data_IF_312714156621
#
_entry.id   IF_312714156621
#
_cell.length_a   1.000
_cell.length_b   1.000
_cell.length_c   1.000
_cell.angle_alpha   90.00
_cell.angle_beta   90.00
_cell.angle_gamma   90.00
#
_symmetry.space_group_name_H-M   'P 1'
#
loop_
_entity.id
_entity.type
_entity.pdbx_description
1 polymer ?
#
# COMPACT_ATOMS: atom_id res chain seq x y z
N UNK A 1 -19.29 -23.71 32.50
CA UNK A 1 -19.47 -24.25 31.22
C UNK A 1 -19.86 -23.15 30.18
N UNK A 2 -20.75 -21.84 30.42
CA UNK A 2 -21.08 -20.70 29.82
C UNK A 2 -19.96 -20.17 29.43
N UNK A 3 -18.92 -19.89 29.90
CA UNK A 3 -17.72 -19.24 30.07
C UNK A 3 -16.98 -19.47 28.77
N UNK A 4 -16.69 -21.00 28.79
CA UNK A 4 -16.43 -22.09 27.84
C UNK A 4 -16.56 -21.99 26.11
N UNK A 5 -18.06 -22.03 26.15
CA UNK A 5 -18.75 -21.78 25.19
C UNK A 5 -18.26 -20.30 24.31
N UNK A 6 -18.51 -19.14 25.44
CA UNK A 6 -17.72 -18.11 24.62
C UNK A 6 -16.80 -17.57 24.22
N UNK A 7 -15.69 -18.31 25.42
CA UNK A 7 -14.43 -18.00 24.52
C UNK A 7 -14.23 -18.74 23.70
N UNK A 8 -14.37 -19.80 23.06
CA UNK A 8 -14.10 -20.42 21.73
C UNK A 8 -15.32 -19.94 20.99
N UNK A 9 -15.85 -19.36 20.71
CA UNK A 9 -16.75 -18.12 19.72
C UNK A 9 -16.02 -16.82 19.59
N UNK A 10 -15.14 -16.30 20.34
CA UNK A 10 -14.60 -14.97 20.49
C UNK A 10 -13.32 -15.48 19.61
N UNK A 11 -12.77 -16.82 20.16
CA UNK A 11 -11.83 -17.25 19.32
C UNK A 11 -12.19 -17.45 17.88
N UNK A 12 -12.69 -17.71 17.02
CA UNK A 12 -13.17 -18.49 15.92
C UNK A 12 -13.56 -16.95 15.31
N UNK A 13 -14.15 -15.94 15.74
CA UNK A 13 -14.30 -14.97 15.46
C UNK A 13 -13.06 -13.60 14.95
N UNK A 14 -11.92 -14.18 15.73
CA UNK A 14 -10.76 -13.14 15.69
C UNK A 14 -10.06 -14.49 14.64
N UNK A 15 -9.85 -15.51 14.49
CA UNK A 15 -9.78 -16.36 13.11
C UNK A 15 -10.29 -15.99 11.59
N UNK A 16 -11.11 -15.92 11.52
CA UNK A 16 -12.26 -15.58 10.64
C UNK A 16 -11.74 -13.76 10.08
N UNK A 17 -11.26 -12.90 11.21
CA UNK A 17 -10.86 -11.46 11.03
C UNK A 17 -9.65 -11.15 10.63
N UNK A 18 -8.67 -12.35 10.52
CA UNK A 18 -7.50 -12.21 9.99
C UNK A 18 -6.87 -12.08 9.15
N UNK A 19 -7.71 -13.09 7.84
CA UNK A 19 -7.01 -13.25 6.65
C UNK A 19 -7.47 -11.84 5.60
N UNK A 20 -6.74 -10.82 5.29
CA UNK A 20 -7.55 -9.73 4.51
C UNK A 20 -6.00 -9.40 3.26
N UNK A 21 -6.47 -9.68 2.47
CA UNK A 21 -5.26 -9.53 1.49
C UNK A 21 -6.17 -7.96 0.31
N UNK A 22 -6.19 -7.02 0.38
CA UNK A 22 -6.54 -6.00 -0.49
C UNK A 22 -5.83 -5.95 -1.93
N UNK A 23 -5.97 -6.06 -3.40
CA UNK A 23 -5.49 -5.94 -4.24
C UNK A 23 -5.76 -4.56 -5.17
N UNK A 24 -4.96 -3.81 -5.58
CA UNK A 24 -4.71 -2.96 -6.69
C UNK A 24 -4.25 -2.95 -7.83
N UNK A 25 -4.72 -2.38 -9.18
CA UNK A 25 -4.06 -2.36 -10.48
C UNK A 25 -3.40 -0.95 -10.50
N UNK A 26 -2.04 -1.00 -10.37
CA UNK A 26 -1.72 0.27 -11.08
C UNK A 26 -1.60 0.85 -12.45
N UNK A 27 -2.17 1.45 -12.55
CA UNK A 27 -2.70 1.90 -13.83
C UNK A 27 -1.90 2.93 -14.84
N UNK A 28 -0.23 3.79 -13.79
CA UNK A 28 -0.02 4.64 -14.06
C UNK A 28 1.54 5.34 -12.93
N UNK A 29 2.52 5.61 -13.29
CA UNK A 29 3.07 6.00 -12.38
C UNK A 29 4.14 6.92 -12.96
N UNK A 30 4.76 7.61 -12.47
CA UNK A 30 5.87 9.03 -12.43
C UNK A 30 7.11 8.62 -11.01
N UNK A 31 7.77 9.10 -11.50
CA UNK A 31 8.96 9.22 -10.21
C UNK A 31 9.69 10.52 -9.97
N UNK A 32 10.32 10.47 -9.13
CA UNK A 32 11.45 11.71 -9.09
C UNK A 32 12.59 11.13 -7.87
N UNK A 33 13.86 11.48 -8.39
CA UNK A 33 14.59 11.13 -8.04
C UNK A 33 15.72 12.24 -7.44
N UNK A 34 16.64 11.76 -6.53
CA UNK A 34 17.72 13.24 -6.16
C UNK A 34 18.51 12.94 -6.92
N UNK A 35 19.63 13.69 -7.37
CA UNK A 35 20.86 13.81 -7.94
C UNK A 35 22.16 13.27 -7.43
N UNK A 36 23.32 13.25 -7.69
CA UNK A 36 24.43 13.09 -6.90
C UNK A 36 24.42 14.00 -5.95
N UNK A 37 24.07 15.09 -6.04
CA UNK A 37 24.19 15.95 -4.97
C UNK A 37 23.68 16.16 -3.78
N UNK A 38 22.34 14.98 -3.99
CA UNK A 38 21.54 14.65 -2.94
C UNK A 38 20.14 16.07 -3.28
N UNK A 39 20.08 16.11 -4.39
CA UNK A 39 18.89 17.39 -4.85
C UNK A 39 18.03 16.84 -5.43
N UNK A 40 16.87 16.94 -5.07
CA UNK A 40 15.62 16.70 -6.10
C UNK A 40 15.69 17.02 -7.39
N UNK A 41 15.10 16.12 -7.96
CA UNK A 41 14.78 16.32 -9.25
C UNK A 41 13.44 16.78 -9.78
N UNK A 42 12.88 16.72 -11.28
CA UNK A 42 11.86 16.53 -11.61
C UNK A 42 10.55 15.43 -11.61
N UNK A 43 9.32 15.57 -11.50
CA UNK A 43 8.92 14.30 -11.31
C UNK A 43 8.93 13.92 -13.09
N UNK A 44 8.84 12.49 -13.32
CA UNK A 44 9.28 12.23 -14.75
C UNK A 44 7.36 12.23 -15.34
N UNK A 45 7.82 12.36 -16.43
CA UNK A 45 6.09 12.59 -17.16
C UNK A 45 5.38 11.06 -16.76
N UNK A 46 3.92 10.98 -16.87
CA UNK A 46 3.10 10.19 -15.92
C UNK A 46 3.41 9.04 -17.54
N UNK A 47 3.71 7.61 -17.01
CA UNK A 47 4.04 6.64 -17.71
C UNK A 47 2.54 5.46 -17.58
N UNK A 48 2.07 4.90 -18.38
CA UNK A 48 0.86 3.78 -18.35
C UNK A 48 2.11 2.65 -17.92
N UNK A 49 1.19 2.03 -17.07
CA UNK A 49 1.54 0.66 -16.72
C UNK A 49 0.25 -0.19 -16.24
N UNK A 50 0.39 -1.36 -16.11
CA UNK A 50 -0.40 -2.25 -15.50
C UNK A 50 0.22 -3.22 -14.94
N UNK A 51 0.19 -3.46 -13.55
CA UNK A 51 0.97 -3.95 -12.23
C UNK A 51 -0.67 -4.66 -11.22
N UNK A 52 -0.05 -5.65 -10.75
CA UNK A 52 -0.78 -5.99 -9.65
C UNK A 52 -0.14 -6.01 -8.24
N UNK A 53 -0.83 -4.67 -7.79
CA UNK A 53 0.13 -4.53 -6.26
C UNK A 53 -1.33 -5.32 -5.13
N UNK A 54 -0.67 -5.83 -4.17
CA UNK A 54 -1.45 -7.01 -2.92
C UNK A 54 -1.01 -5.90 -1.46
N UNK A 55 -1.45 -6.26 -0.76
CA UNK A 55 -1.12 -5.89 0.32
C UNK A 55 -2.06 -6.55 1.44
N UNK A 56 -1.39 -7.62 2.22
CA UNK A 56 -1.47 -8.67 2.59
C UNK A 56 -0.98 -8.49 4.31
N UNK A 57 -1.97 -7.96 4.56
CA UNK A 57 -1.81 -7.48 6.53
C UNK A 57 -1.58 -8.91 7.30
N UNK A 58 -2.07 -9.79 6.45
CA UNK A 58 -1.73 -11.22 7.72
C UNK A 58 -0.59 -11.30 7.62
N UNK A 59 0.60 -11.42 6.72
CA UNK A 59 1.91 -11.25 6.78
C UNK A 59 2.67 -9.82 6.32
N UNK A 60 1.62 -9.01 6.83
CA UNK A 60 2.19 -7.70 6.79
C UNK A 60 3.46 -7.36 5.87
N UNK A 61 3.14 -7.06 4.75
CA UNK A 61 3.83 -6.99 3.13
C UNK A 61 2.89 -6.26 2.34
N UNK A 62 3.63 -5.94 1.43
CA UNK A 62 3.46 -5.83 0.46
C UNK A 62 4.15 -5.73 -0.65
N UNK A 63 3.53 -6.42 -2.21
CA UNK A 63 4.15 -7.38 -3.10
C UNK A 63 3.26 -5.99 -4.07
N UNK A 64 4.15 -6.18 -5.41
CA UNK A 64 4.20 -5.28 -6.28
C UNK A 64 4.56 -6.58 -7.54
N UNK A 65 3.74 -6.41 -8.19
CA UNK A 65 4.08 -7.69 -9.13
C UNK A 65 4.60 -7.09 -10.09
N UNK A 66 6.15 -6.20 -10.32
CA UNK A 66 6.37 -5.79 -11.70
C UNK A 66 7.33 -6.69 -12.52
N UNK A 67 8.25 -6.76 -13.21
CA UNK A 67 9.22 -7.70 -14.31
C UNK A 67 9.83 -8.48 -12.59
N UNK A 68 10.43 -7.47 -12.11
CA UNK A 68 11.14 -8.17 -11.28
C UNK A 68 9.60 -8.04 -9.82
N UNK A 69 9.21 -9.10 -9.52
CA UNK A 69 9.13 -8.74 -8.01
C UNK A 69 9.12 -7.92 -6.77
N UNK A 70 8.68 -6.97 -6.56
CA UNK A 70 9.06 -6.65 -4.94
C UNK A 70 7.94 -6.54 -4.25
N UNK A 71 8.90 -6.95 -3.00
CA UNK A 71 8.22 -7.29 -1.67
C UNK A 71 8.94 -6.05 -0.58
N UNK A 72 7.76 -5.50 -0.16
CA UNK A 72 8.10 -4.44 0.74
C UNK A 72 7.28 -4.82 2.32
N UNK A 73 8.16 -5.26 3.36
CA UNK A 73 7.87 -5.50 4.98
C UNK A 73 7.20 -4.48 5.60
N UNK A 74 6.05 -4.57 5.74
CA UNK A 74 5.59 -3.46 7.02
C UNK A 74 5.95 -3.72 8.48
N UNK A 75 6.68 -2.78 8.46
CA UNK A 75 7.43 -2.19 10.19
C UNK A 75 6.17 -2.13 10.62
N UNK A 76 5.42 -1.21 10.64
CA UNK A 76 4.36 -0.65 11.74
C UNK A 76 3.28 0.04 10.54
N UNK A 77 2.24 0.26 11.41
CA UNK A 77 0.50 0.71 10.89
C UNK A 77 0.56 1.89 11.61
N UNK A 78 0.61 3.07 10.25
CA UNK A 78 0.91 4.40 11.29
C UNK A 78 -1.04 4.83 11.56
N UNK A 79 -1.38 5.79 12.11
CA UNK A 79 -2.65 6.07 11.85
C UNK A 79 -3.17 6.74 10.78
N UNK A 80 -4.52 6.50 10.53
CA UNK A 80 -4.71 6.99 9.31
C UNK A 80 -4.78 8.64 9.65
N UNK A 81 -4.64 9.55 8.41
CA UNK A 81 -4.47 10.76 8.29
C UNK A 81 -5.87 11.21 7.54
N UNK A 82 -6.94 12.01 8.38
CA UNK A 82 -7.85 12.45 6.70
C UNK A 82 -8.11 13.96 7.33
N UNK A 83 -8.67 14.89 5.79
CA UNK A 83 -8.72 16.34 5.83
C UNK A 83 -10.13 16.24 5.26
N UNK A 84 -10.53 17.52 4.81
CA UNK A 84 -11.30 17.87 3.32
C UNK A 84 -11.17 16.93 2.23
N UNK A 85 -9.86 16.96 2.04
CA UNK A 85 -9.07 16.77 0.67
C UNK A 85 -9.37 15.28 0.28
N UNK A 86 -8.19 14.32 1.55
CA UNK A 86 -7.64 13.97 1.00
C UNK A 86 -7.56 12.63 2.53
N UNK A 87 -7.59 11.01 2.22
CA UNK A 87 -7.50 9.74 3.26
C UNK A 87 -6.12 9.55 2.81
N UNK A 88 -5.74 9.11 4.15
CA UNK A 88 -4.04 8.75 3.58
C UNK A 88 -3.89 7.69 4.99
N UNK A 89 -3.60 6.71 4.32
CA UNK A 89 -2.86 5.31 5.35
C UNK A 89 -1.46 5.12 5.02
N UNK A 90 -0.72 5.75 5.92
CA UNK A 90 0.47 5.82 6.13
C UNK A 90 0.89 4.04 6.53
N UNK A 91 2.24 3.55 5.71
CA UNK A 91 2.84 2.14 6.57
C UNK A 91 4.54 2.70 6.80
N UNK A 92 4.93 2.08 7.85
CA UNK A 92 6.71 2.63 7.51
C UNK A 92 6.65 1.01 6.89
N UNK A 93 7.76 0.85 5.81
CA UNK A 93 7.86 -0.15 5.69
C UNK A 93 9.61 -0.26 4.91
N UNK A 94 10.07 -1.61 4.83
CA UNK A 94 11.67 -1.85 5.20
C UNK A 94 11.64 -2.64 3.42
N UNK A 95 12.88 -2.35 2.63
CA UNK A 95 13.00 -3.06 1.65
C UNK A 95 13.89 -3.65 1.55
N UNK A 96 14.12 -4.84 0.18
CA UNK A 96 15.33 -6.03 0.51
C UNK A 96 16.33 -6.28 1.27
N UNK A 97 16.76 -4.64 1.07
CA UNK A 97 18.21 -4.31 1.76
C UNK A 97 18.00 -3.81 3.30
N UNK A 98 17.04 -3.78 3.88
CA UNK A 98 16.51 -3.33 5.20
C UNK A 98 16.45 -1.43 4.84
N UNK A 99 16.50 -1.07 3.88
CA UNK A 99 16.58 0.24 4.09
C UNK A 99 15.00 0.74 4.47
N UNK A 100 14.89 1.57 5.48
CA UNK A 100 13.28 2.26 5.90
C UNK A 100 12.58 3.23 4.62
N UNK A 101 10.92 2.67 4.79
CA UNK A 101 10.70 3.89 3.74
C UNK A 101 9.23 4.24 4.09
N UNK A 102 8.36 4.89 3.89
CA UNK A 102 7.17 4.85 3.89
C UNK A 102 6.30 4.80 2.82
N UNK A 103 5.23 4.18 2.75
CA UNK A 103 4.70 3.73 1.89
C UNK A 103 3.24 4.24 2.22
N UNK A 104 2.20 4.68 1.56
CA UNK A 104 0.84 5.72 1.49
C UNK A 104 0.22 5.15 0.93
N UNK A 105 -0.64 4.98 1.49
CA UNK A 105 -2.19 5.09 0.01
C UNK A 105 -3.11 6.21 0.16
N UNK A 106 -3.65 6.84 -0.82
CA UNK A 106 -4.14 8.64 -0.52
C UNK A 106 -4.97 8.29 -1.26
N UNK A 107 -6.59 8.43 -0.83
CA UNK A 107 -7.69 8.91 -1.74
C UNK A 107 -7.89 9.96 -1.76
N UNK A 108 -7.76 10.60 -3.31
CA UNK A 108 -8.21 12.15 -3.11
C UNK A 108 -9.84 11.96 -3.30
N UNK A 109 -10.45 12.87 -2.36
CA UNK A 109 -11.44 12.99 -2.12
C UNK A 109 -12.02 14.07 -2.91
N UNK A 110 -11.59 14.84 -3.46
CA UNK A 110 -12.25 16.14 -4.36
C UNK A 110 -11.83 15.79 -5.63
N UNK A 111 -11.65 14.89 -6.48
CA UNK A 111 -10.79 14.12 -7.02
C UNK A 111 -11.65 12.93 -8.01
N UNK A 112 -12.59 12.86 -7.48
CA UNK A 112 -13.74 11.66 -7.27
C UNK A 112 -13.29 9.77 -6.54
N UNK A 113 -12.38 10.37 -5.50
CA UNK A 113 -12.02 9.21 -5.18
C UNK A 113 -10.75 8.72 -5.50
N UNK A 114 -10.08 9.02 -6.56
CA UNK A 114 -8.32 8.84 -7.32
C UNK A 114 -8.05 8.42 -6.41
N UNK A 115 -7.12 7.14 -6.18
CA UNK A 115 -6.30 6.45 -5.47
C UNK A 115 -5.01 6.41 -6.35
N UNK A 116 -4.01 6.80 -4.96
CA UNK A 116 -2.64 7.00 -5.24
C UNK A 116 -1.82 6.10 -4.09
N UNK A 117 -0.80 5.52 -4.91
CA UNK A 117 0.09 4.82 -3.93
C UNK A 117 1.66 5.60 -3.82
N UNK A 118 1.71 6.38 -3.00
CA UNK A 118 3.05 6.40 -2.91
C UNK A 118 4.65 6.06 -2.21
N UNK A 119 5.57 5.55 -3.00
CA UNK A 119 6.74 5.08 -1.73
C UNK A 119 7.65 6.28 -1.95
N UNK A 120 7.92 6.63 -1.00
CA UNK A 120 8.46 7.76 -0.24
C UNK A 120 9.59 7.20 0.21
N UNK A 121 10.91 7.11 -0.65
CA UNK A 121 12.08 6.51 -0.28
C UNK A 121 13.18 8.08 0.25
N UNK A 122 14.34 7.32 0.70
CA UNK A 122 15.18 8.71 1.30
C UNK A 122 15.65 9.60 -0.43
N UNK A 123 16.02 8.17 -1.49
CA UNK A 123 16.65 8.89 -2.73
C UNK A 123 15.57 9.00 -3.50
N UNK A 124 14.65 8.43 -4.02
CA UNK A 124 13.49 8.62 -4.85
C UNK A 124 11.88 8.46 -3.89
N UNK A 125 10.99 8.75 -5.00
CA UNK A 125 9.61 9.04 -4.50
C UNK A 125 9.10 8.69 -6.19
N UNK A 126 8.60 7.04 -5.48
CA UNK A 126 7.33 6.85 -6.74
C UNK A 126 5.97 7.07 -6.29
N UNK A 127 5.32 7.39 -7.48
CA UNK A 127 3.91 7.29 -7.26
C UNK A 127 3.05 6.42 -8.39
N UNK A 128 2.15 5.67 -8.08
CA UNK A 128 1.51 5.18 -8.47
C UNK A 128 0.04 5.20 -8.60
N UNK A 129 -0.66 5.88 -9.71
CA UNK A 129 -2.11 6.11 -9.83
C UNK A 129 -2.52 4.47 -9.69
N UNK A 130 -3.82 4.18 -8.94
CA UNK A 130 -4.33 2.64 -8.44
C UNK A 130 -5.59 3.03 -8.67
N UNK A 131 -6.38 1.60 -8.86
CA UNK A 131 -7.94 1.67 -8.92
C UNK A 131 -8.15 0.14 -7.88
N UNK A 132 -9.00 -0.28 -7.56
CA UNK A 132 -9.58 -1.55 -6.87
C UNK A 132 -9.27 -2.91 -7.51
N UNK A 133 -8.63 -3.79 -7.56
CA UNK A 133 -8.71 -4.83 -8.50
C UNK A 133 -9.57 -5.97 -7.65
N UNK A 134 -10.48 -6.27 -8.84
CA UNK A 134 -11.23 -7.52 -8.09
C UNK A 134 -10.66 -8.41 -9.12
N UNK A 135 -11.16 -9.96 -8.87
CA UNK A 135 -9.88 -11.00 -9.45
C UNK A 135 -11.56 -11.41 -9.83
N UNK A 136 -11.74 -12.27 -11.10
CA UNK A 136 -12.86 -12.93 -12.40
C UNK A 136 -13.72 -13.41 -11.10
N UNK A 137 -15.11 -13.14 -10.79
CA UNK A 137 -15.61 -13.83 -9.86
C UNK A 137 -15.87 -13.39 -8.42
N UNK A 138 -15.21 -12.28 -7.94
CA UNK A 138 -14.95 -12.02 -6.57
C UNK A 138 -15.71 -10.61 -6.78
N UNK A 139 -16.91 -10.38 -5.64
CA UNK A 139 -17.71 -9.32 -5.81
C UNK A 139 -18.31 -8.84 -4.31
#
# INVERSE_FOLDING_TARGET
MKLRFTIVFFLLSLLMAEAQTYKFMATGLSVMEKNEKGEWGKWSDLKETSLIISLDTDKNRFILYSQEIQLYEIVSYQEKEENENDLIYPFTCRDDDGVPFTLSIITRKNQNNRKQLYINHKDFIVVYNIVNYMEKGER
#
